data_IF_849463332780
#
_entry.id   IF_849463332780
#
_cell.length_a   1.000
_cell.length_b   1.000
_cell.length_c   1.000
_cell.angle_alpha   90.00
_cell.angle_beta   90.00
_cell.angle_gamma   90.00
#
_symmetry.space_group_name_H-M   'P 1'
#
loop_
_entity.id
_entity.type
_entity.pdbx_description
1 polymer ?
#
# COMPACT_ATOMS: atom_id res chain seq x y z
N UNK A 1 36.33 -0.56 19.22
CA UNK A 1 36.04 -0.43 17.92
C UNK A 1 36.22 -1.64 17.34
N UNK A 2 34.91 -2.31 16.55
CA UNK A 2 35.21 -3.23 15.48
C UNK A 2 33.86 -3.04 14.58
N UNK A 3 35.13 -3.75 12.88
CA UNK A 3 34.89 -3.81 12.11
C UNK A 3 34.69 -4.74 11.06
N UNK A 4 33.25 -5.39 10.25
CA UNK A 4 33.13 -6.29 9.86
C UNK A 4 33.14 -5.91 8.76
N UNK A 5 33.54 -6.86 7.80
CA UNK A 5 33.36 -7.20 6.60
C UNK A 5 32.46 -8.25 6.07
N UNK A 6 31.62 -7.94 5.33
CA UNK A 6 30.71 -9.18 4.57
C UNK A 6 30.70 -9.57 2.70
N UNK A 7 31.10 -10.24 2.47
CA UNK A 7 30.98 -10.89 1.30
C UNK A 7 29.06 -10.37 0.44
N UNK A 8 28.83 -10.34 1.27
CA UNK A 8 27.40 -9.82 0.03
C UNK A 8 26.14 -9.05 1.15
N UNK A 9 25.41 -8.22 0.59
CA UNK A 9 24.15 -7.85 1.73
C UNK A 9 23.10 -8.89 2.56
N UNK A 10 23.36 -9.57 2.20
CA UNK A 10 22.89 -10.72 2.37
C UNK A 10 23.36 -11.07 3.53
N UNK A 11 24.38 -11.67 3.46
CA UNK A 11 25.55 -11.68 4.90
C UNK A 11 25.56 -10.75 5.75
N UNK A 12 25.83 -9.33 5.57
CA UNK A 12 25.38 -8.44 6.07
C UNK A 12 24.58 -7.96 7.35
N UNK A 13 23.41 -8.34 6.50
CA UNK A 13 22.07 -8.28 7.08
C UNK A 13 22.19 -9.44 8.44
N UNK A 14 22.66 -10.38 7.51
CA UNK A 14 22.69 -11.91 9.21
C UNK A 14 23.46 -11.41 10.62
N UNK A 15 24.60 -10.97 10.32
CA UNK A 15 25.68 -10.28 10.85
C UNK A 15 25.17 -9.53 11.52
N UNK A 16 24.71 -8.49 11.30
CA UNK A 16 23.58 -7.73 11.96
C UNK A 16 22.64 -8.09 13.22
N UNK A 17 22.09 -9.00 12.51
CA UNK A 17 20.41 -9.71 13.39
C UNK A 17 21.41 -10.34 14.19
N UNK A 18 22.52 -10.99 14.01
CA UNK A 18 22.85 -12.01 14.62
C UNK A 18 23.26 -11.55 15.95
N UNK A 19 24.02 -9.97 16.02
CA UNK A 19 24.67 -9.09 16.51
C UNK A 19 23.72 -8.22 17.63
N UNK A 20 22.85 -8.26 17.14
CA UNK A 20 21.54 -7.31 17.88
C UNK A 20 21.07 -8.29 18.76
N UNK A 21 20.60 -9.51 18.22
CA UNK A 21 20.34 -10.64 19.30
C UNK A 21 21.02 -11.06 20.28
N UNK A 22 22.16 -11.01 20.21
CA UNK A 22 23.18 -11.34 21.26
C UNK A 22 23.42 -10.54 22.07
N UNK A 23 23.42 -9.06 21.81
CA UNK A 23 23.03 -7.90 22.89
C UNK A 23 21.71 -8.11 23.42
N UNK A 24 20.53 -8.46 22.66
CA UNK A 24 19.55 -8.51 23.77
C UNK A 24 19.18 -9.54 24.48
N UNK A 25 19.97 -10.89 23.65
CA UNK A 25 19.58 -12.28 24.96
C UNK A 25 20.89 -12.45 25.81
N UNK A 26 21.70 -12.46 25.22
CA UNK A 26 22.83 -12.25 26.35
C UNK A 26 23.18 -11.34 27.60
N UNK A 27 23.26 -10.15 26.45
CA UNK A 27 23.77 -8.65 27.44
C UNK A 27 22.34 -8.24 28.48
N UNK A 28 21.42 -8.52 27.87
CA UNK A 28 20.30 -8.27 27.93
C UNK A 28 19.93 -6.52 28.01
N UNK A 29 20.47 -6.28 26.96
CA UNK A 29 19.90 -4.51 26.41
C UNK A 29 18.46 -5.36 26.03
N UNK A 30 17.69 -3.88 26.43
CA UNK A 30 16.28 -3.70 25.38
C UNK A 30 16.44 -3.06 23.60
N UNK A 31 15.41 -4.03 23.47
CA UNK A 31 15.38 -3.78 21.75
C UNK A 31 15.46 -1.79 21.63
N UNK A 32 14.56 -1.31 22.37
CA UNK A 32 14.16 0.29 22.46
C UNK A 32 15.91 0.69 22.26
N UNK A 33 16.70 0.13 22.58
CA UNK A 33 18.02 1.28 22.85
C UNK A 33 19.19 0.53 21.95
N UNK A 34 18.44 -0.04 20.72
CA UNK A 34 19.27 -0.67 19.49
C UNK A 34 18.77 -0.06 18.44
N UNK A 35 19.74 0.60 17.70
CA UNK A 35 19.13 0.94 16.18
C UNK A 35 20.42 0.77 14.65
N UNK A 36 19.79 0.69 13.87
CA UNK A 36 21.08 0.28 12.62
C UNK A 36 21.04 1.53 11.59
N UNK A 37 21.92 2.19 11.34
CA UNK A 37 21.97 3.87 10.76
C UNK A 37 22.60 2.59 9.50
N UNK A 38 21.30 3.23 8.32
CA UNK A 38 22.21 3.21 7.09
C UNK A 38 21.95 4.13 6.27
N UNK A 39 22.65 4.22 5.45
CA UNK A 39 23.04 5.74 4.14
C UNK A 39 21.53 5.86 3.44
N UNK A 40 20.87 4.89 3.15
CA UNK A 40 19.88 4.74 1.96
C UNK A 40 18.79 3.98 2.25
N UNK A 41 17.57 4.98 2.57
CA UNK A 41 16.55 4.32 3.21
C UNK A 41 15.14 4.12 1.83
N UNK A 42 15.83 3.97 0.66
CA UNK A 42 15.14 3.37 -0.81
C UNK A 42 15.43 2.21 -0.95
N UNK A 43 16.80 2.18 -0.52
CA UNK A 43 17.19 0.68 -1.26
C UNK A 43 17.68 -0.61 -0.38
N UNK A 44 17.97 -0.15 1.03
CA UNK A 44 18.24 -1.00 2.19
C UNK A 44 17.11 -1.79 2.73
N UNK A 45 16.37 -0.94 3.41
CA UNK A 45 15.19 -1.51 4.37
C UNK A 45 14.75 -2.75 4.35
N UNK A 46 14.02 -2.89 2.88
CA UNK A 46 13.12 -3.94 2.91
C UNK A 46 13.67 -5.33 3.07
N UNK A 47 14.84 -5.16 2.46
CA UNK A 47 16.06 -6.76 2.48
C UNK A 47 16.26 -6.91 4.27
N UNK A 48 16.99 -5.76 4.59
CA UNK A 48 17.48 -5.77 6.21
C UNK A 48 16.33 -6.01 7.14
N UNK A 49 14.98 -5.28 7.32
CA UNK A 49 13.78 -5.32 7.76
C UNK A 49 13.29 -6.77 7.97
N UNK A 50 13.24 -7.69 6.44
CA UNK A 50 13.03 -8.96 6.36
C UNK A 50 13.96 -9.70 7.17
N UNK A 51 15.49 -9.59 6.68
CA UNK A 51 16.02 -10.11 7.58
C UNK A 51 16.03 -10.53 9.10
N UNK A 52 16.01 -9.09 9.70
CA UNK A 52 16.17 -8.92 11.04
C UNK A 52 14.81 -9.90 11.32
N UNK A 53 13.77 -9.27 10.74
CA UNK A 53 12.47 -9.77 10.98
C UNK A 53 12.09 -11.29 11.42
N UNK A 54 12.97 -12.07 10.02
CA UNK A 54 13.34 -13.62 10.08
C UNK A 54 13.73 -14.00 11.35
N UNK A 55 14.85 -13.19 11.87
CA UNK A 55 15.77 -13.37 13.21
C UNK A 55 15.17 -13.68 14.50
N UNK A 56 14.33 -12.55 14.90
CA UNK A 56 13.24 -12.67 15.58
C UNK A 56 13.68 -11.22 16.57
N UNK A 57 14.40 -9.86 15.06
CA UNK A 57 14.86 -9.08 15.74
C UNK A 57 13.20 -8.19 15.48
N UNK A 58 12.48 -6.96 16.18
CA UNK A 58 11.54 -6.52 16.24
C UNK A 58 12.24 -5.16 14.86
N UNK A 59 11.61 -4.44 13.96
CA UNK A 59 11.92 -3.71 12.93
C UNK A 59 10.90 -2.28 12.94
N UNK A 60 10.73 -1.57 13.32
CA UNK A 60 10.28 -0.42 12.95
C UNK A 60 10.72 -0.21 12.23
N UNK A 61 10.17 -0.37 10.73
CA UNK A 61 10.91 0.69 10.09
C UNK A 61 9.78 2.10 9.63
N UNK A 62 10.26 2.99 9.75
CA UNK A 62 9.40 4.38 9.48
C UNK A 62 8.68 4.40 8.61
N UNK A 63 7.40 4.81 8.28
CA UNK A 63 6.21 5.04 7.60
C UNK A 63 7.04 5.69 5.97
N UNK A 64 7.49 4.96 5.23
CA UNK A 64 8.11 5.01 4.37
C UNK A 64 7.76 7.05 3.79
N UNK A 65 9.10 7.51 3.28
CA UNK A 65 9.02 9.05 3.48
C UNK A 65 8.42 9.24 1.87
N UNK A 66 6.95 9.83 1.73
CA UNK A 66 6.29 9.97 0.95
C UNK A 66 5.34 10.75 0.87
N UNK A 67 4.24 12.11 0.22
CA UNK A 67 3.31 12.34 0.39
C UNK A 67 1.98 12.00 1.49
N UNK A 68 1.80 12.53 1.96
CA UNK A 68 0.42 12.10 2.29
C UNK A 68 -0.46 11.41 1.40
N UNK A 69 -0.67 12.33 0.12
CA UNK A 69 -1.13 12.22 -1.20
C UNK A 69 -1.46 10.36 -1.70
N UNK A 70 -0.05 10.22 -1.42
CA UNK A 70 0.50 8.39 -2.33
C UNK A 70 0.06 7.34 -0.94
N UNK A 71 -0.15 7.96 -0.24
CA UNK A 71 -1.01 6.71 1.04
C UNK A 71 -2.37 6.07 0.16
N UNK A 72 -2.11 4.89 0.20
CA UNK A 72 -3.45 3.96 -0.43
C UNK A 72 -4.69 4.49 -0.21
N UNK A 73 -4.94 4.98 1.80
CA UNK A 73 -5.86 5.43 2.28
C UNK A 73 -6.29 6.60 1.44
N UNK A 74 -5.56 7.56 2.00
CA UNK A 74 -5.79 9.24 0.91
C UNK A 74 -5.53 9.14 0.01
N UNK A 75 -4.88 8.16 -0.89
CA UNK A 75 -5.51 8.54 -2.31
C UNK A 75 -6.46 8.00 -2.69
N UNK A 76 -7.42 7.02 -1.95
CA UNK A 76 -8.89 6.22 -2.93
C UNK A 76 -9.57 7.72 -2.00
N UNK A 77 -9.65 8.43 -0.80
CA UNK A 77 -10.08 9.34 -0.20
C UNK A 77 -10.59 10.70 -0.96
N UNK A 78 -9.24 11.10 -1.91
CA UNK A 78 -9.02 11.80 -2.49
C UNK A 78 -10.01 11.55 -4.29
N UNK A 79 -9.62 10.39 -4.69
CA UNK A 79 -10.46 9.58 -5.69
C UNK A 79 -11.91 9.91 -5.81
N UNK A 80 -12.44 9.30 -4.45
CA UNK A 80 -13.86 9.78 -3.78
C UNK A 80 -14.23 11.07 -4.13
N UNK A 81 -13.72 11.86 -3.67
CA UNK A 81 -13.73 14.01 -4.08
C UNK A 81 -13.47 14.24 -5.31
N UNK A 82 -12.51 13.71 -6.07
CA UNK A 82 -12.58 13.79 -7.62
C UNK A 82 -13.58 13.65 -8.11
N UNK A 83 -14.12 12.24 -8.03
CA UNK A 83 -15.52 11.85 -8.56
C UNK A 83 -16.43 12.65 -8.23
N UNK A 84 -16.86 13.01 -7.08
CA UNK A 84 -17.98 14.13 -6.85
C UNK A 84 -17.81 15.18 -7.53
N UNK A 85 -16.90 15.80 -7.97
CA UNK A 85 -16.73 17.02 -8.55
C UNK A 85 -16.58 16.55 -10.22
N UNK A 86 -15.96 16.09 -10.65
CA UNK A 86 -15.68 15.42 -11.68
C UNK A 86 -16.49 14.74 -12.87
N UNK A 87 -17.49 13.97 -11.65
CA UNK A 87 -17.87 12.64 -12.45
C UNK A 87 -16.96 11.51 -11.77
N UNK A 88 -17.34 9.84 -12.25
CA UNK A 88 -16.77 8.65 -12.26
C UNK A 88 -16.32 8.34 -13.72
N UNK A 89 -14.98 7.81 -13.62
CA UNK A 89 -15.03 7.21 -15.09
C UNK A 89 -14.24 5.81 -14.46
N UNK A 90 -14.22 4.59 -15.69
CA UNK A 90 -14.21 3.51 -15.55
C UNK A 90 -13.02 2.86 -14.94
N UNK A 91 -11.46 3.76 -14.89
CA UNK A 91 -10.39 3.17 -14.24
C UNK A 91 -10.60 3.99 -12.37
N UNK A 92 -10.98 5.20 -12.09
CA UNK A 92 -11.68 5.43 -11.28
C UNK A 92 -12.53 4.49 -10.07
N UNK A 93 -13.65 3.79 -11.31
CA UNK A 93 -14.63 2.87 -10.86
C UNK A 93 -13.85 1.63 -10.08
N UNK A 94 -13.14 1.11 -11.15
CA UNK A 94 -12.05 0.38 -10.82
C UNK A 94 -10.78 0.20 -9.73
N UNK A 95 -10.50 1.18 -9.48
CA UNK A 95 -9.72 1.63 -8.38
C UNK A 95 -10.14 1.79 -7.24
N UNK A 96 -11.36 2.48 -6.97
CA UNK A 96 -12.13 2.83 -5.55
C UNK A 96 -12.68 1.22 -5.48
N UNK A 97 -13.51 0.36 -6.41
CA UNK A 97 -13.58 -0.92 -6.02
C UNK A 97 -12.64 -2.66 -5.86
N UNK A 98 -11.28 -2.06 -6.41
CA UNK A 98 -10.36 -2.99 -6.09
C UNK A 98 -9.39 -2.39 -4.61
N UNK A 99 -9.63 -1.00 -4.79
CA UNK A 99 -8.74 -0.67 -3.69
C UNK A 99 -9.24 -0.75 -2.15
N UNK A 100 -8.63 0.35 -0.99
CA UNK A 100 -8.92 0.07 0.23
C UNK A 100 -10.46 0.59 0.93
N UNK A 101 -10.95 0.94 -0.05
CA UNK A 101 -12.72 1.26 -0.15
C UNK A 101 -13.36 -0.04 -0.36
N UNK A 102 -13.26 -0.06 -1.66
CA UNK A 102 -14.27 -1.68 -1.89
C UNK A 102 -13.57 -2.86 -1.68
N UNK A 103 -12.38 -2.72 -1.94
CA UNK A 103 -11.72 -4.25 -1.04
C UNK A 103 -12.37 -5.79 -2.21
N UNK A 104 -12.33 -5.24 -3.08
CA UNK A 104 -12.74 -6.53 -4.10
C UNK A 104 -11.74 -7.49 -4.42
N UNK A 105 -11.59 -8.54 -4.62
CA UNK A 105 -10.48 -9.13 -5.15
C UNK A 105 -10.40 -9.69 -6.35
N UNK A 106 -9.66 -9.67 -7.06
CA UNK A 106 -9.97 -10.61 -8.62
C UNK A 106 -10.78 -11.26 -8.98
N UNK A 107 -11.41 -12.46 -7.90
CA UNK A 107 -12.50 -13.40 -8.18
C UNK A 107 -13.69 -12.98 -8.09
N UNK A 108 -13.92 -11.88 -7.26
CA UNK A 108 -15.60 -11.04 -7.11
C UNK A 108 -15.06 -9.96 -7.85
N UNK A 109 -14.47 -9.65 -8.37
CA UNK A 109 -14.76 -8.71 -9.68
C UNK A 109 -14.84 -9.37 -10.77
N UNK A 110 -14.29 -10.46 -11.39
CA UNK A 110 -14.75 -11.60 -12.09
C UNK A 110 -16.48 -11.80 -12.41
N UNK A 111 -16.60 -12.27 -10.91
CA UNK A 111 -18.03 -12.81 -10.77
C UNK A 111 -19.02 -11.57 -11.01
N UNK A 112 -18.54 -9.82 -10.39
CA UNK A 112 -19.54 -9.13 -10.66
C UNK A 112 -19.41 -8.34 -12.11
N UNK A 113 -18.62 -8.51 -12.99
CA UNK A 113 -18.37 -8.49 -14.19
C UNK A 113 -19.38 -9.66 -15.41
N UNK A 114 -19.35 -10.48 -14.46
CA UNK A 114 -20.26 -11.75 -15.03
C UNK A 114 -21.87 -11.43 -14.53
N UNK A 115 -22.18 -11.13 -13.80
CA UNK A 115 -23.38 -10.52 -12.92
C UNK A 115 -23.89 -9.53 -13.63
N UNK A 116 -23.33 -8.96 -13.86
CA UNK A 116 -23.42 -7.52 -15.11
C UNK A 116 -23.88 -7.55 -15.69
N UNK A 117 -22.76 -7.96 -16.89
CA UNK A 117 -23.21 -8.56 -18.00
C UNK A 117 -24.68 -9.87 -18.35
N UNK A 118 -25.04 -10.43 -17.45
CA UNK A 118 -26.49 -11.14 -17.91
C UNK A 118 -27.58 -10.03 -17.63
N UNK A 119 -27.54 -9.08 -16.27
CA UNK A 119 -28.28 -7.99 -15.79
C UNK A 119 -28.14 -6.74 -17.12
N UNK A 120 -27.09 -6.89 -18.45
CA UNK A 120 -27.21 -5.60 -19.32
C UNK A 120 -27.76 -4.87 -20.11
N UNK A 121 -29.05 -6.28 -20.99
CA UNK A 121 -30.03 -5.95 -21.36
C UNK A 121 -31.54 -5.84 -20.75
N UNK A 122 -31.43 -5.54 -19.28
CA UNK A 122 -32.36 -4.83 -18.73
C UNK A 122 -31.68 -3.49 -17.76
N UNK A 123 -30.59 -3.42 -17.79
CA UNK A 123 -30.13 -2.20 -17.48
C UNK A 123 -29.84 -1.14 -18.41
N UNK A 124 -30.22 -1.66 -20.07
CA UNK A 124 -30.36 -0.98 -21.33
C UNK A 124 -31.48 -0.34 -20.91
N UNK A 125 -32.94 -0.95 -20.51
CA UNK A 125 -34.07 -0.90 -20.39
C UNK A 125 -34.15 0.22 -19.14
N UNK A 126 -33.69 0.07 -18.45
CA UNK A 126 -33.45 1.21 -17.48
C UNK A 126 -32.78 2.47 -17.67
N UNK A 127 -31.77 2.37 -18.07
CA UNK A 127 -31.10 3.42 -18.79
C UNK A 127 -31.83 4.66 -19.53
N UNK A 128 -33.05 3.67 -20.20
CA UNK A 128 -33.83 4.31 -20.96
C UNK A 128 -34.80 5.13 -20.30
N UNK A 129 -35.27 4.75 -19.27
CA UNK A 129 -36.10 5.47 -18.16
C UNK A 129 -35.26 6.10 -16.98
N UNK A 130 -33.80 6.75 -16.86
CA UNK A 130 -33.43 7.42 -16.11
C UNK A 130 -33.32 9.07 -16.72
N UNK A 131 -34.03 9.63 -15.89
CA UNK A 131 -33.89 10.94 -15.98
C UNK A 131 -32.44 11.67 -16.29
N UNK A 132 -31.69 11.82 -17.01
CA UNK A 132 -31.07 13.24 -17.65
C UNK A 132 -31.36 14.30 -16.71
N UNK A 133 -30.70 14.68 -15.53
CA UNK A 133 -30.59 15.69 -14.87
C UNK A 133 -30.04 16.86 -15.52
N UNK A 134 -30.81 17.96 -15.74
CA UNK A 134 -30.25 18.97 -17.20
C UNK A 134 -28.81 19.46 -16.72
N UNK A 135 -28.57 19.56 -18.12
CA UNK A 135 -27.19 20.00 -17.89
C UNK A 135 -27.18 21.58 -17.55
N UNK A 136 -26.37 21.96 -16.69
CA UNK A 136 -26.00 23.48 -15.66
C UNK A 136 -25.31 23.95 -16.59
N UNK A 137 -25.69 24.91 -17.51
CA UNK A 137 -25.57 25.63 -18.59
C UNK A 137 -24.77 26.60 -16.99
N UNK A 138 -23.58 26.98 -17.55
CA UNK A 138 -22.28 28.25 -17.59
C UNK A 138 -21.76 29.05 -18.86
N UNK A 139 -22.22 30.20 -18.70
CA UNK A 139 -21.69 31.41 -19.58
C UNK A 139 -20.41 31.72 -18.99
N UNK A 140 -19.35 31.98 -20.08
CA UNK A 140 -18.44 33.38 -19.78
C UNK A 140 -18.11 33.12 -20.96
#
# INVERSE_FOLDING_TARGET
>A
MTVHLAASAHAEAAIIADTLRRAHLIDGVPWSHMAVLVRSLRRAPAMLAHALARAGVPVTVPAGGGSLAEQPAARALLTVLAVTADGLDAEQALGLLTGPIGRLDPVSLRALRRALRRLAPIAASMMCWWPRSPATNRPV
#
